data_IF_750500560607
#
_entry.id   IF_750500560607
#
_cell.length_a   1.000
_cell.length_b   1.000
_cell.length_c   1.000
_cell.angle_alpha   90.00
_cell.angle_beta   90.00
_cell.angle_gamma   90.00
#
_symmetry.space_group_name_H-M   'P 1'
#
loop_
_entity.id
_entity.type
_entity.pdbx_description
1 polymer ?
#
# COMPACT_ATOMS: atom_id res chain seq x y z
N UNK A 1 12.80 11.80 8.47
CA UNK A 1 11.73 11.13 8.85
C UNK A 1 10.53 11.14 8.04
N UNK A 2 9.95 12.90 8.54
CA UNK A 2 8.57 13.19 7.51
C UNK A 2 8.76 12.89 6.74
N UNK A 3 9.71 13.50 5.54
CA UNK A 3 10.16 13.56 4.01
C UNK A 3 9.44 11.88 3.55
N UNK A 4 10.28 10.82 4.16
CA UNK A 4 10.25 9.51 4.10
C UNK A 4 8.76 9.18 4.50
N UNK A 5 8.14 9.41 5.80
CA UNK A 5 7.06 9.16 5.62
C UNK A 5 5.43 9.60 4.75
N UNK A 6 6.35 10.53 4.47
CA UNK A 6 5.29 11.67 2.94
C UNK A 6 5.55 10.58 1.85
N UNK A 7 6.55 10.45 1.64
CA UNK A 7 6.58 9.83 -0.08
C UNK A 7 6.46 8.11 0.18
N UNK A 8 6.28 7.99 1.60
CA UNK A 8 5.68 6.29 2.08
C UNK A 8 4.04 6.19 1.49
N UNK A 9 3.66 7.69 2.28
CA UNK A 9 2.03 7.62 1.98
C UNK A 9 1.91 7.87 0.60
N UNK A 10 2.47 8.69 0.17
CA UNK A 10 1.77 8.67 -1.65
C UNK A 10 1.93 7.64 -2.28
N UNK A 11 3.72 6.81 -1.82
CA UNK A 11 3.52 5.30 -3.17
C UNK A 11 2.09 4.63 -2.57
N UNK A 12 1.94 4.20 -1.25
CA UNK A 12 0.67 3.88 -0.99
C UNK A 12 -0.57 4.37 -1.33
N UNK A 13 -0.75 5.32 -1.77
CA UNK A 13 -1.81 6.23 -2.56
C UNK A 13 -2.28 6.10 -3.82
N UNK A 14 -0.46 5.72 -4.40
CA UNK A 14 -0.62 5.71 -5.60
C UNK A 14 -0.43 4.69 -6.27
N UNK A 15 -0.41 3.07 -5.01
CA UNK A 15 -0.04 2.14 -5.38
C UNK A 15 -1.87 1.13 -5.49
N UNK A 16 -2.02 1.76 -4.26
CA UNK A 16 -3.35 1.50 -3.70
C UNK A 16 -4.96 1.85 -5.25
N UNK A 17 -4.66 2.74 -5.20
CA UNK A 17 -5.20 3.92 -6.25
C UNK A 17 -5.21 3.59 -7.49
N UNK A 18 -3.89 3.40 -8.11
CA UNK A 18 -3.71 3.09 -9.28
C UNK A 18 -3.77 1.38 -9.93
N UNK A 19 -4.11 -0.12 -8.52
CA UNK A 19 -4.34 -1.17 -8.59
C UNK A 19 -5.99 -1.06 -8.45
N UNK A 20 -6.95 0.11 -7.79
CA UNK A 20 -8.51 0.30 -7.96
C UNK A 20 -8.37 0.55 -9.51
N UNK A 21 -7.62 1.93 -9.73
CA UNK A 21 -8.41 1.98 -11.18
C UNK A 21 -8.49 1.43 -12.29
N UNK A 22 -7.28 0.32 -12.06
CA UNK A 22 -7.58 -1.20 -13.58
C UNK A 22 -8.56 -1.68 -12.85
N UNK A 23 -9.01 -2.24 -11.73
CA UNK A 23 -10.04 -3.12 -11.03
C UNK A 23 -11.16 -2.68 -11.86
N UNK A 24 -11.48 -0.69 -11.29
CA UNK A 24 -12.67 -0.55 -12.25
C UNK A 24 -13.19 -0.79 -13.82
N UNK A 25 -11.37 -0.87 -13.94
CA UNK A 25 -11.69 -1.38 -15.75
C UNK A 25 -12.45 -2.34 -16.55
N UNK A 26 -11.40 -3.11 -15.33
CA UNK A 26 -11.21 -4.72 -16.17
C UNK A 26 -12.59 -5.36 -15.03
N UNK A 27 -12.76 -5.82 -13.98
CA UNK A 27 -13.60 -6.06 -13.34
C UNK A 27 -15.25 -5.65 -13.20
N UNK A 28 -15.21 -4.33 -12.90
CA UNK A 28 -16.85 -3.15 -13.09
C UNK A 28 -17.01 -2.73 -14.53
N UNK A 29 -15.63 -3.05 -15.56
CA UNK A 29 -16.26 -2.90 -17.11
C UNK A 29 -16.39 -1.08 -17.57
N UNK A 30 -15.56 -0.33 -16.23
CA UNK A 30 -15.64 1.18 -16.46
C UNK A 30 -14.57 1.48 -18.04
N UNK A 31 -14.59 3.00 -18.31
CA UNK A 31 -13.60 3.14 -19.34
C UNK A 31 -12.05 2.44 -18.81
N UNK A 32 -11.78 2.16 -20.53
CA UNK A 32 -10.28 2.32 -20.54
C UNK A 32 -9.00 3.23 -19.90
N UNK A 33 -10.25 4.64 -19.98
CA UNK A 33 -8.92 5.61 -19.57
C UNK A 33 -8.16 5.55 -18.11
N UNK A 34 -9.22 4.99 -17.61
CA UNK A 34 -9.05 4.63 -16.22
C UNK A 34 -7.88 3.65 -15.45
N UNK A 35 -7.90 2.79 -16.51
CA UNK A 35 -7.02 1.55 -16.59
C UNK A 35 -6.04 1.92 -17.10
N UNK A 36 -5.75 3.05 -17.87
CA UNK A 36 -4.40 3.47 -18.41
C UNK A 36 -3.73 4.60 -17.65
N UNK A 37 -4.65 5.19 -16.63
CA UNK A 37 -4.33 5.96 -15.85
C UNK A 37 -4.05 5.22 -13.93
N UNK A 38 -4.16 4.18 -13.99
CA UNK A 38 -3.88 3.41 -12.66
C UNK A 38 -2.67 2.90 -13.12
N UNK A 39 -2.65 2.32 -14.30
CA UNK A 39 -1.45 1.62 -14.71
C UNK A 39 -0.52 2.83 -14.91
N UNK A 40 -0.39 4.26 -15.21
CA UNK A 40 0.53 5.41 -15.19
C UNK A 40 0.61 5.60 -13.70
N UNK A 41 -0.42 5.41 -12.42
CA UNK A 41 -0.04 5.56 -10.98
C UNK A 41 1.22 4.55 -11.00
N UNK A 42 0.49 3.18 -11.19
CA UNK A 42 1.48 2.25 -10.57
C UNK A 42 2.79 2.56 -11.33
N UNK A 43 3.24 2.87 -12.27
CA UNK A 43 4.81 2.89 -12.44
C UNK A 43 5.12 4.55 -12.35
N UNK A 44 4.10 5.39 -11.73
CA UNK A 44 5.13 6.16 -11.11
C UNK A 44 4.91 6.10 -9.43
N UNK A 45 4.28 5.09 -9.08
CA UNK A 45 4.64 4.47 -7.96
C UNK A 45 6.11 4.07 -7.47
N UNK A 46 6.36 3.08 -8.86
CA UNK A 46 7.69 2.70 -8.72
C UNK A 46 9.19 3.62 -8.59
N UNK A 47 8.65 4.42 -9.31
CA UNK A 47 9.69 5.35 -9.24
C UNK A 47 9.70 6.10 -7.78
N UNK A 48 8.25 6.92 -7.27
CA UNK A 48 8.62 7.52 -6.09
C UNK A 48 8.59 5.79 -5.08
N UNK A 49 8.82 4.70 -5.00
CA UNK A 49 9.47 3.60 -4.27
C UNK A 49 10.73 3.93 -4.10
N UNK A 50 11.62 4.61 -5.29
CA UNK A 50 12.77 4.29 -5.61
C UNK A 50 13.62 5.43 -4.66
N UNK A 51 12.42 6.62 -3.95
CA UNK A 51 13.52 8.21 -2.99
C UNK A 51 13.11 7.34 -1.66
N UNK A 52 12.61 6.47 -1.41
CA UNK A 52 12.95 6.01 -0.04
C UNK A 52 14.26 5.88 0.03
N UNK A 53 14.95 6.67 1.01
CA UNK A 53 16.61 6.30 1.23
C UNK A 53 16.57 5.83 2.77
N UNK A 54 16.75 4.38 2.59
CA UNK A 54 16.81 3.79 4.07
C UNK A 54 17.55 2.74 3.96
N UNK A 55 17.97 1.75 5.40
CA UNK A 55 19.69 0.86 5.54
C UNK A 55 19.19 -0.38 4.19
N UNK A 56 18.07 -0.73 4.08
CA UNK A 56 18.22 -2.09 3.78
C UNK A 56 16.86 -2.19 2.68
N UNK A 57 16.41 -2.68 1.57
CA UNK A 57 15.97 -2.66 0.65
C UNK A 57 14.60 -3.35 0.95
N UNK A 58 14.91 -5.03 1.16
CA UNK A 58 14.33 -5.69 1.98
C UNK A 58 13.19 -5.64 3.31
N UNK A 59 14.01 -5.08 3.82
CA UNK A 59 12.94 -4.70 5.77
C UNK A 59 12.30 -3.20 5.08
N UNK A 60 12.48 -2.51 4.12
CA UNK A 60 11.70 -1.29 3.50
C UNK A 60 10.43 -1.88 3.26
N UNK A 61 10.80 -2.92 2.52
CA UNK A 61 9.55 -3.07 1.55
C UNK A 61 8.64 -4.19 2.19
N UNK A 62 9.19 -4.61 4.04
CA UNK A 62 8.62 -5.67 4.87
C UNK A 62 7.40 -4.52 5.70
N UNK A 63 8.22 -3.31 5.89
CA UNK A 63 7.60 -2.28 6.69
C UNK A 63 6.55 -1.35 5.64
N UNK A 64 6.64 -1.83 4.79
CA UNK A 64 5.64 -0.75 3.85
C UNK A 64 4.57 -1.44 3.44
N UNK A 65 5.01 -3.15 3.20
CA UNK A 65 3.97 -4.17 3.34
C UNK A 65 2.52 -3.85 5.04
N UNK A 66 3.43 -3.82 5.85
CA UNK A 66 2.72 -3.54 7.04
C UNK A 66 1.39 -1.98 7.05
N UNK A 67 1.90 -1.35 6.72
CA UNK A 67 1.63 -0.32 5.92
C UNK A 67 0.49 0.10 5.01
N UNK A 68 0.83 -0.98 4.24
CA UNK A 68 0.11 -1.12 3.18
C UNK A 68 -1.55 -1.80 3.28
N UNK A 69 -1.12 -2.88 4.04
CA UNK A 69 -2.28 -3.38 4.82
C UNK A 69 -3.56 -2.38 5.33
N UNK A 70 -2.86 -1.52 6.10
CA UNK A 70 -3.78 -0.65 6.86
C UNK A 70 -4.50 0.61 5.77
N UNK A 71 -3.34 0.72 5.26
CA UNK A 71 -4.10 1.72 4.54
C UNK A 71 -5.15 1.12 3.11
N UNK A 72 -4.88 -0.20 2.69
CA UNK A 72 -6.14 -1.17 1.99
C UNK A 72 -7.30 -1.34 2.72
N UNK A 73 -7.39 -1.34 3.53
CA UNK A 73 -8.46 -1.48 5.03
C UNK A 73 -8.87 -0.13 4.98
N UNK A 74 -8.15 0.87 5.02
CA UNK A 74 -8.93 2.41 4.62
C UNK A 74 -9.72 2.82 3.60
N UNK A 75 -9.01 1.97 2.78
CA UNK A 75 -9.47 2.48 1.34
C UNK A 75 -10.49 1.91 1.17
N UNK A 76 -10.90 0.13 1.54
CA UNK A 76 -12.38 -0.16 1.02
C UNK A 76 -12.81 0.31 1.85
N UNK A 77 -12.43 0.68 3.13
CA UNK A 77 -13.88 1.71 4.04
C UNK A 77 -14.39 3.11 3.57
N UNK A 78 -13.00 3.47 3.21
CA UNK A 78 -13.30 5.11 2.45
C UNK A 78 -14.15 5.61 0.98
N UNK A 79 -13.38 4.30 0.20
CA UNK A 79 -13.49 4.39 -1.55
C UNK A 79 -14.76 3.19 -1.66
N UNK A 80 -14.15 2.23 -1.14
CA UNK A 80 -15.38 1.00 -1.68
C UNK A 80 -16.30 0.95 -0.58
N UNK A 81 -16.42 1.73 0.35
CA UNK A 81 -17.65 2.17 1.19
C UNK A 81 -17.84 0.47 1.82
N UNK A 82 -17.22 -0.53 1.86
CA UNK A 82 -17.15 -1.86 2.23
C UNK A 82 -16.13 -1.63 3.90
N UNK A 83 -17.40 -1.39 5.41
CA UNK A 83 -17.25 -1.30 6.69
C UNK A 83 -16.41 -2.62 7.04
N UNK A 84 -14.96 -2.19 6.97
CA UNK A 84 -14.20 -3.74 7.56
C UNK A 84 -14.76 -4.09 8.46
N UNK A 85 -14.19 -5.62 8.95
CA UNK A 85 -15.20 -6.52 9.09
C UNK A 85 -14.07 -6.95 10.95
N UNK A 86 -14.34 -7.07 11.69
CA UNK A 86 -13.64 -8.17 12.98
C UNK A 86 -12.46 -9.15 12.55
N UNK A 87 -12.48 -9.52 11.26
CA UNK A 87 -11.14 -10.42 10.80
C UNK A 87 -10.66 -9.77 10.09
N UNK A 88 -11.13 -8.65 9.07
CA UNK A 88 -9.68 -7.37 8.79
C UNK A 88 -8.95 -6.89 9.65
N UNK A 89 -9.59 -6.32 11.16
CA UNK A 89 -9.10 -6.26 11.68
C UNK A 89 -7.96 -6.69 12.45
N UNK A 90 -8.46 -8.02 12.92
CA UNK A 90 -7.41 -9.23 13.67
C UNK A 90 -5.94 -9.35 12.55
N UNK A 91 -6.48 -9.71 11.28
CA UNK A 91 -6.15 -9.63 10.07
C UNK A 91 -4.82 -8.66 10.10
N UNK A 92 -5.15 -7.82 10.05
CA UNK A 92 -4.07 -6.47 10.21
C UNK A 92 -3.46 -5.94 10.80
N UNK A 93 -3.85 -6.59 12.17
CA UNK A 93 -3.11 -6.95 13.73
C UNK A 93 -1.60 -7.65 13.64
N UNK A 94 -2.39 -8.85 12.93
CA UNK A 94 -1.37 -10.23 12.88
C UNK A 94 -0.20 -10.32 11.33
N UNK A 95 -0.58 -9.31 10.70
CA UNK A 95 0.30 -8.63 9.08
C UNK A 95 1.12 -7.79 9.97
N UNK A 96 0.61 -6.85 11.23
CA UNK A 96 1.93 -6.13 11.89
C UNK A 96 2.48 -6.13 12.79
N UNK A 97 2.31 -7.38 13.40
CA UNK A 97 3.23 -8.00 14.35
C UNK A 97 4.29 -8.83 13.66
N UNK A 98 3.92 -9.48 12.46
CA UNK A 98 4.76 -9.92 11.90
C UNK A 98 5.79 -8.89 10.89
N UNK A 99 5.42 -7.71 10.68
CA UNK A 99 6.53 -6.44 10.62
C UNK A 99 7.37 -6.17 11.29
N UNK A 100 6.37 -6.30 12.95
CA UNK A 100 7.53 -5.47 13.97
C UNK A 100 8.58 -6.19 14.31
N UNK A 101 8.13 -7.75 13.85
CA UNK A 101 9.04 -8.74 14.26
C UNK A 101 10.13 -8.74 13.48
N UNK A 102 10.20 -8.71 11.87
CA UNK A 102 11.00 -8.58 10.74
C UNK A 102 11.90 -7.37 10.91
N UNK A 103 11.36 -6.14 11.21
CA UNK A 103 11.72 -5.15 12.06
C UNK A 103 12.98 -4.88 13.15
N UNK A 104 12.33 -5.68 14.57
CA UNK A 104 12.83 -5.29 15.54
C UNK A 104 13.68 -6.40 16.01
N UNK A 105 13.46 -7.58 15.34
CA UNK A 105 14.17 -8.70 15.88
C UNK A 105 15.97 -8.54 15.80
N UNK A 106 16.43 -8.93 16.95
CA UNK A 106 17.90 -8.89 17.02
C UNK A 106 18.90 -9.57 16.40
N UNK A 107 19.83 -8.87 15.61
CA UNK A 107 20.33 -9.71 15.01
C UNK A 107 22.16 -9.89 15.11
N UNK A 108 22.81 -10.91 15.33
CA UNK A 108 23.93 -10.90 15.42
C UNK A 108 24.56 -10.36 13.99
#
# INVERSE_FOLDING_TARGET
MIYTIAVFLFAGLAEIGGGYLIWLWLREGKPFYLGMLGGLALALYGVVATFQTFPSFGRVYAAYGGVFIILSVLWGWGVDKKTPDLYDWVGGAICLIGVSVMLWAPRQ
#
